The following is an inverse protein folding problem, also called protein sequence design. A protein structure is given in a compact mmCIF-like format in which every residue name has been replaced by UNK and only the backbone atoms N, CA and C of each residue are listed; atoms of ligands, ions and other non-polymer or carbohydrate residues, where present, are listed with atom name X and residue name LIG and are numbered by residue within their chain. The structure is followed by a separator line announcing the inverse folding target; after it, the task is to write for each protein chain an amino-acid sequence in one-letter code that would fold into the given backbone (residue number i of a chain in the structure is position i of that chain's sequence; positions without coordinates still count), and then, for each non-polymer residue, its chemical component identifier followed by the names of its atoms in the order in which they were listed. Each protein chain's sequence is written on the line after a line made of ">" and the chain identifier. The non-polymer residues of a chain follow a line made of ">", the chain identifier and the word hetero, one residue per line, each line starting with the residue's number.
data_IF_093886124508
#
_entry.id   IF_093886124508
#
_cell.length_a   1.000
_cell.length_b   1.000
_cell.length_c   1.000
_cell.angle_alpha   90.00
_cell.angle_beta   90.00
_cell.angle_gamma   90.00
#
_symmetry.space_group_name_H-M   'P 1'
#
loop_
_entity.id
_entity.type
_entity.pdbx_description
1 polymer ?
#
# COMPACT_ATOMS: atom_id res chain seq x y z
N UNK A 1 -15.34 -21.79 -43.21
CA UNK A 1 -15.99 -20.52 -41.90
C UNK A 1 -15.31 -19.09 -41.75
N UNK A 2 -15.93 -18.17 -42.35
CA UNK A 2 -15.56 -16.73 -41.78
C UNK A 2 -16.06 -16.54 -41.02
N UNK A 3 -15.39 -16.45 -39.71
CA UNK A 3 -15.81 -15.31 -37.85
C UNK A 3 -16.43 -14.65 -38.53
N UNK A 4 -17.35 -13.53 -38.59
CA UNK A 4 -18.26 -12.55 -38.54
C UNK A 4 -17.13 -11.35 -37.37
N UNK A 5 -16.72 -10.26 -38.16
CA UNK A 5 -16.19 -9.31 -36.92
C UNK A 5 -17.13 -9.09 -35.78
N UNK A 6 -17.07 -9.45 -34.97
CA UNK A 6 -17.86 -9.14 -33.36
C UNK A 6 -18.35 -7.61 -33.63
N UNK A 7 -19.34 -7.46 -33.33
CA UNK A 7 -20.37 -5.89 -33.68
C UNK A 7 -19.51 -5.48 -32.56
N UNK A 8 -19.86 -4.17 -32.47
CA UNK A 8 -18.97 -2.74 -31.55
C UNK A 8 -19.37 -3.34 -29.81
N UNK A 9 -20.71 -3.90 -29.75
CA UNK A 9 -21.61 -3.97 -28.63
C UNK A 9 -21.09 -4.88 -27.89
N UNK A 10 -20.61 -5.82 -28.87
CA UNK A 10 -20.35 -7.52 -28.15
C UNK A 10 -18.49 -7.14 -27.90
N UNK A 11 -17.93 -6.20 -28.64
CA UNK A 11 -16.48 -5.67 -28.02
C UNK A 11 -16.27 -5.30 -26.65
N UNK A 12 -17.50 -4.19 -26.43
CA UNK A 12 -17.63 -2.90 -25.36
C UNK A 12 -17.97 -4.20 -24.29
N UNK A 13 -18.99 -4.77 -24.85
CA UNK A 13 -19.38 -6.20 -23.17
C UNK A 13 -18.13 -7.09 -22.94
N UNK A 14 -17.15 -7.42 -24.09
CA UNK A 14 -15.94 -8.28 -23.27
C UNK A 14 -14.97 -7.31 -22.99
N UNK A 15 -14.85 -6.06 -23.53
CA UNK A 15 -13.75 -5.33 -22.46
C UNK A 15 -14.38 -4.64 -21.16
N UNK A 16 -15.62 -4.32 -20.55
CA UNK A 16 -16.03 -4.24 -19.72
C UNK A 16 -16.32 -5.51 -18.56
N UNK A 17 -16.44 -6.61 -19.04
CA UNK A 17 -17.00 -7.68 -17.99
C UNK A 17 -15.40 -8.82 -18.00
N UNK A 18 -15.14 -9.03 -19.51
CA UNK A 18 -14.08 -10.13 -19.62
C UNK A 18 -12.99 -9.50 -19.12
N UNK A 19 -12.25 -7.87 -19.11
CA UNK A 19 -10.91 -7.75 -18.89
C UNK A 19 -10.45 -7.49 -17.27
N UNK A 20 -11.65 -6.59 -16.65
CA UNK A 20 -11.44 -6.96 -15.38
C UNK A 20 -12.14 -8.43 -14.47
N UNK A 21 -12.78 -9.25 -14.98
CA UNK A 21 -12.73 -10.92 -14.61
C UNK A 21 -10.97 -11.40 -14.96
N UNK A 22 -10.38 -11.19 -15.80
CA UNK A 22 -9.12 -11.55 -16.00
C UNK A 22 -8.18 -10.97 -15.11
N UNK A 23 -8.22 -10.14 -15.49
CA UNK A 23 -6.96 -9.14 -13.96
C UNK A 23 -7.46 -9.36 -12.57
N UNK A 24 -8.80 -9.40 -12.48
CA UNK A 24 -9.06 -10.09 -10.45
C UNK A 24 -8.43 -11.24 -10.66
N UNK A 25 -8.19 -12.23 -11.80
CA UNK A 25 -7.38 -13.59 -11.28
C UNK A 25 -5.92 -14.03 -11.58
N UNK A 26 -5.20 -12.64 -12.93
CA UNK A 26 -4.47 -12.74 -12.91
C UNK A 26 -3.55 -11.93 -12.17
N UNK A 27 -4.13 -10.63 -11.54
CA UNK A 27 -3.30 -9.84 -11.38
C UNK A 27 -4.08 -9.64 -9.72
N UNK A 28 -3.25 -10.55 -8.49
CA UNK A 28 -3.59 -10.72 -7.53
C UNK A 28 -3.89 -9.80 -6.78
N UNK A 29 -3.06 -8.66 -6.52
CA UNK A 29 -2.92 -7.25 -5.80
C UNK A 29 -3.64 -6.13 -6.25
N UNK A 30 -4.98 -6.21 -7.34
CA UNK A 30 -5.80 -5.66 -8.04
C UNK A 30 -6.89 -5.79 -6.46
N UNK A 31 -6.92 -6.95 -6.35
CA UNK A 31 -8.10 -7.53 -4.96
C UNK A 31 -8.09 -6.13 -3.92
N UNK A 32 -7.21 -5.62 -3.65
CA UNK A 32 -7.37 -4.66 -2.73
C UNK A 32 -8.54 -3.64 -2.86
N UNK A 33 -9.08 -3.55 -4.37
CA UNK A 33 -10.25 -2.48 -4.39
C UNK A 33 -11.25 -2.98 -4.03
N UNK A 34 -11.72 -4.28 -3.91
CA UNK A 34 -12.99 -5.04 -3.67
C UNK A 34 -12.76 -6.41 -2.83
N UNK A 35 -11.82 -6.20 -1.55
CA UNK A 35 -11.21 -7.25 -0.76
C UNK A 35 -12.22 -8.55 -0.35
N UNK A 36 -13.80 -8.31 -0.04
CA UNK A 36 -14.43 -8.94 0.29
C UNK A 36 -14.67 -10.09 -0.78
N UNK A 37 -14.67 -9.79 -1.33
CA UNK A 37 -14.56 -11.19 -2.99
C UNK A 37 -13.13 -11.84 -3.01
N UNK A 38 -12.25 -11.54 -1.82
CA UNK A 38 -10.82 -11.85 -1.82
C UNK A 38 -10.65 -12.54 -0.53
N UNK A 39 -12.24 -13.14 0.20
CA UNK A 39 -12.06 -14.05 1.52
C UNK A 39 -12.51 -13.13 3.19
N UNK A 40 -11.89 -11.84 2.96
CA UNK A 40 -11.93 -11.13 3.93
C UNK A 40 -13.19 -10.26 4.03
N UNK A 41 -13.45 -10.27 5.60
CA UNK A 41 -14.62 -9.17 6.25
C UNK A 41 -13.92 -7.70 6.40
N UNK A 42 -14.71 -7.15 6.14
CA UNK A 42 -14.41 -5.23 5.94
C UNK A 42 -15.10 -4.91 7.68
N UNK A 43 -14.78 -4.93 8.68
CA UNK A 43 -15.67 -4.00 9.79
C UNK A 43 -15.57 -2.68 9.73
N UNK A 44 -15.01 -2.24 9.18
CA UNK A 44 -15.01 -0.40 8.74
C UNK A 44 -14.86 -0.72 7.22
N UNK A 45 -15.18 0.69 6.89
CA UNK A 45 -14.77 1.20 5.58
C UNK A 45 -13.54 1.54 5.31
N UNK A 46 -12.35 0.88 6.32
CA UNK A 46 -10.69 1.46 6.37
C UNK A 46 -10.03 0.35 6.77
N UNK A 47 -11.02 -1.17 7.60
CA UNK A 47 -10.34 -1.94 8.14
C UNK A 47 -10.91 -2.98 7.47
N UNK A 48 -10.45 -4.56 6.81
CA UNK A 48 -10.58 -5.28 5.99
C UNK A 48 -9.89 -6.38 6.85
N UNK A 49 -10.12 -7.78 7.13
CA UNK A 49 -9.31 -8.57 8.13
C UNK A 49 -10.23 -9.91 7.59
N UNK A 50 -9.20 -11.17 7.96
CA UNK A 50 -9.45 -12.62 7.55
C UNK A 50 -10.11 -13.20 9.08
N UNK A 51 -9.50 -13.05 10.15
CA UNK A 51 -9.92 -13.35 11.24
C UNK A 51 -10.66 -12.56 12.07
N UNK A 52 -11.79 -12.54 11.97
CA UNK A 52 -12.46 -11.77 13.35
C UNK A 52 -12.01 -11.19 14.66
N UNK A 53 -11.15 -12.81 15.60
CA UNK A 53 -11.11 -12.87 16.60
C UNK A 53 -9.90 -11.63 16.71
N UNK A 54 -9.10 -10.91 15.42
CA UNK A 54 -7.80 -10.30 15.46
C UNK A 54 -8.71 -8.52 15.49
N UNK A 55 -9.73 -8.31 15.38
CA UNK A 55 -10.42 -7.24 14.84
C UNK A 55 -9.51 -6.04 15.60
N UNK A 56 -9.52 -6.19 17.02
CA UNK A 56 -9.43 -5.55 17.80
C UNK A 56 -7.89 -5.20 17.81
N UNK A 57 -7.15 -5.84 17.59
CA UNK A 57 -5.50 -5.68 17.10
C UNK A 57 -5.28 -5.26 15.97
N UNK A 58 -6.21 -5.50 14.86
CA UNK A 58 -5.56 -4.62 13.74
C UNK A 58 -6.30 -3.81 13.90
N UNK A 59 -7.70 -3.32 14.42
CA UNK A 59 -7.91 -1.75 14.69
C UNK A 59 -7.39 -0.89 15.38
N UNK A 60 -6.45 -1.41 16.72
CA UNK A 60 -5.30 -0.65 17.72
C UNK A 60 -4.30 0.10 16.67
N UNK A 61 -3.87 -1.21 15.72
CA UNK A 61 -2.29 -1.17 14.76
C UNK A 61 -2.96 -0.31 13.35
N UNK A 62 -4.25 -0.25 12.72
CA UNK A 62 -4.36 0.98 12.28
C UNK A 62 -4.80 2.50 12.70
N UNK A 63 -5.50 2.82 14.02
CA UNK A 63 -5.88 3.52 14.63
C UNK A 63 -4.10 4.76 15.09
N UNK A 64 -3.40 3.79 15.72
CA UNK A 64 -2.15 4.24 15.73
C UNK A 64 -1.47 4.38 14.81
N UNK A 65 -1.18 4.23 13.66
CA UNK A 65 -0.66 4.35 12.57
C UNK A 65 -1.32 5.61 11.89
N UNK A 66 -2.70 5.95 11.92
CA UNK A 66 -3.43 7.33 11.48
C UNK A 66 -3.35 7.95 12.30
N UNK A 67 -3.11 8.45 14.14
CA UNK A 67 -2.14 9.02 14.76
C UNK A 67 -0.80 9.55 14.11
N UNK A 68 -0.18 8.30 14.03
CA UNK A 68 1.37 8.88 13.98
C UNK A 68 1.60 9.71 12.75
N UNK A 69 1.26 8.59 11.66
CA UNK A 69 2.11 9.38 9.76
C UNK A 69 1.29 10.84 10.26
N UNK A 70 0.11 11.04 9.82
CA UNK A 70 -0.61 12.45 9.80
C UNK A 70 0.30 13.72 10.63
N UNK A 71 0.75 13.37 11.95
CA UNK A 71 2.06 14.22 12.93
C UNK A 71 3.02 14.32 11.99
N UNK A 72 3.57 13.37 11.50
CA UNK A 72 4.90 13.43 10.56
C UNK A 72 5.12 13.95 8.97
N UNK A 73 3.93 13.73 8.40
CA UNK A 73 3.68 14.12 6.97
C UNK A 73 2.80 14.75 6.60
N UNK A 74 1.65 15.63 7.63
CA UNK A 74 0.57 16.21 7.15
C UNK A 74 -0.77 14.93 6.89
N UNK A 75 -1.73 15.77 7.58
CA UNK A 75 -3.33 14.69 7.04
C UNK A 75 -2.95 14.56 5.98
N UNK A 76 -3.49 13.21 6.13
CA UNK A 76 -4.48 12.85 4.77
C UNK A 76 -5.53 13.20 4.05
N UNK A 77 -5.58 13.15 2.99
CA UNK A 77 -6.71 13.69 1.85
C UNK A 77 -7.94 13.02 2.05
N UNK A 78 -7.40 11.66 1.95
CA UNK A 78 -8.57 10.44 2.06
C UNK A 78 -8.35 9.54 2.78
N UNK A 79 -9.33 8.38 3.23
CA UNK A 79 -9.45 7.27 3.88
C UNK A 79 -8.12 6.32 3.69
N UNK A 80 -6.89 5.77 4.35
CA UNK A 80 -6.47 4.97 3.75
C UNK A 80 -6.88 3.27 4.05
N UNK A 81 -7.18 2.14 3.51
CA UNK A 81 -8.02 0.98 3.45
C UNK A 81 -6.42 0.03 3.80
N UNK A 82 -6.77 -0.62 5.03
CA UNK A 82 -5.48 -1.62 5.44
C UNK A 82 -6.38 -2.75 5.64
N UNK A 83 -5.93 -3.77 4.77
CA UNK A 83 -6.52 -5.11 4.48
C UNK A 83 -5.57 -6.04 5.93
N UNK A 84 -5.88 -6.36 6.97
CA UNK A 84 -4.59 -7.34 7.61
C UNK A 84 -5.13 -8.54 7.93
N UNK A 85 -3.99 -9.44 7.56
CA UNK A 85 -3.56 -11.02 7.08
C UNK A 85 -3.26 -11.75 8.21
N UNK A 86 -4.44 -12.41 8.54
CA UNK A 86 -4.01 -12.89 10.04
C UNK A 86 -3.31 -14.79 9.53
N UNK A 87 -3.49 -14.99 8.39
CA UNK A 87 -3.03 -16.19 7.77
C UNK A 87 -2.06 -15.61 6.45
N UNK A 88 -1.14 -16.74 6.31
CA UNK A 88 -0.68 -16.33 5.06
C UNK A 88 -1.21 -16.74 3.40
N UNK A 89 -2.27 -18.05 3.67
CA UNK A 89 -3.37 -18.11 3.10
C UNK A 89 -3.74 -16.55 2.54
N UNK A 90 -4.20 -15.52 3.42
CA UNK A 90 -4.64 -14.25 2.90
C UNK A 90 -4.07 -13.55 2.34
N UNK A 91 -2.70 -13.58 2.83
CA UNK A 91 -1.53 -12.74 1.94
C UNK A 91 -1.10 -13.04 0.58
N UNK A 92 -1.50 -14.30 0.62
CA UNK A 92 -1.26 -15.19 -0.46
C UNK A 92 -2.41 -14.79 -1.98
N UNK A 93 -3.30 -14.95 -1.58
CA UNK A 93 -4.89 -14.35 -2.04
C UNK A 93 -4.57 -12.68 -2.74
N UNK A 94 -3.99 -12.03 -1.87
CA UNK A 94 -3.09 -10.30 -2.20
C UNK A 94 -2.13 -10.73 -2.81
N UNK A 95 -1.76 -11.91 -3.45
CA UNK A 95 -0.27 -11.53 -3.55
C UNK A 95 1.18 -11.17 -3.52
N UNK A 96 1.03 -11.18 -1.84
CA UNK A 96 2.68 -10.77 -1.38
C UNK A 96 3.44 -12.22 -1.43
N UNK A 97 3.03 -13.03 -1.17
CA UNK A 97 4.33 -13.98 -1.37
C UNK A 97 5.29 -13.93 -0.16
N UNK A 98 6.30 -13.38 -0.37
CA UNK A 98 7.64 -13.21 0.72
C UNK A 98 7.44 -11.80 0.88
N UNK A 99 6.63 -11.17 0.83
CA UNK A 99 6.55 -9.60 1.07
C UNK A 99 5.76 -9.80 2.79
N UNK A 100 6.28 -8.47 3.30
CA UNK A 100 5.85 -8.67 4.69
C UNK A 100 4.42 -7.76 4.61
N UNK A 101 4.64 -6.40 3.62
CA UNK A 101 3.13 -5.89 3.24
C UNK A 101 3.36 -5.30 2.08
N UNK A 102 2.51 -4.29 1.91
CA UNK A 102 2.30 -3.85 0.11
C UNK A 102 1.26 -2.69 0.06
N UNK A 103 1.49 -1.75 -0.17
CA UNK A 103 0.81 -0.34 -0.23
C UNK A 103 0.56 -0.14 -2.14
N UNK A 104 -0.60 -0.44 -2.21
CA UNK A 104 -1.10 -0.14 -3.76
C UNK A 104 -1.88 1.45 -4.11
N UNK A 105 -0.85 2.05 -4.55
CA UNK A 105 -1.25 3.51 -4.44
C UNK A 105 -2.35 4.29 -3.03
N UNK A 106 -3.40 4.87 -3.53
CA UNK A 106 -3.98 4.84 -3.14
C UNK A 106 -5.51 3.94 -2.45
N UNK A 107 -5.04 3.00 -3.26
CA UNK A 107 -6.62 2.09 -3.48
C UNK A 107 -6.67 0.98 -2.35
N UNK A 108 -5.44 0.95 -1.60
CA UNK A 108 -5.45 0.10 -0.41
C UNK A 108 -3.78 -0.47 0.07
N UNK A 109 -4.07 -1.20 1.25
CA UNK A 109 -2.90 -1.83 1.99
C UNK A 109 -3.05 -2.95 2.34
N UNK A 110 -2.09 -4.08 2.26
CA UNK A 110 -2.36 -5.30 2.69
C UNK A 110 -0.95 -6.00 3.62
N UNK A 111 -1.04 -5.76 4.87
CA UNK A 111 -0.37 -6.53 6.20
C UNK A 111 -0.25 -8.01 5.85
N UNK A 112 0.53 -8.28 5.93
CA UNK A 112 1.14 -10.24 6.14
C UNK A 112 0.85 -10.46 8.00
N UNK A 113 0.60 -12.01 8.08
CA UNK A 113 0.62 -12.17 9.42
C UNK A 113 2.21 -11.36 10.31
N UNK A 114 2.97 -11.89 9.42
CA UNK A 114 4.52 -11.44 10.19
C UNK A 114 4.90 -10.14 10.42
N UNK A 115 3.72 -9.11 9.71
CA UNK A 115 3.68 -7.57 9.93
C UNK A 115 2.97 -6.67 11.03
N UNK A 116 2.04 -7.61 11.72
CA UNK A 116 1.41 -7.16 12.52
C UNK A 116 2.03 -5.99 13.38
N UNK A 117 3.06 -5.12 13.39
CA UNK A 117 3.43 -4.40 14.23
C UNK A 117 3.19 -2.61 13.85
N UNK A 118 3.46 -2.27 14.71
CA UNK A 118 3.11 -0.54 14.43
C UNK A 118 3.73 0.15 13.18
N UNK A 119 5.52 -0.37 13.30
CA UNK A 119 6.25 0.10 12.38
C UNK A 119 6.06 0.14 10.93
N UNK A 120 5.28 -1.35 10.55
CA UNK A 120 4.98 -1.85 9.66
C UNK A 120 3.80 -1.30 8.75
N UNK A 121 2.57 -0.83 9.62
CA UNK A 121 1.75 0.17 9.48
C UNK A 121 2.20 0.93 8.62
N UNK A 122 3.14 1.96 9.61
CA UNK A 122 3.39 3.03 9.62
C UNK A 122 3.85 3.38 8.51
N UNK A 123 4.90 2.40 8.00
CA UNK A 123 5.65 2.05 6.74
C UNK A 123 4.66 2.51 5.35
N UNK A 124 3.80 1.41 5.63
CA UNK A 124 2.77 1.01 4.61
C UNK A 124 2.00 2.76 4.19
N UNK A 125 1.18 3.45 5.18
CA UNK A 125 0.78 4.41 5.47
C UNK A 125 1.73 5.49 4.98
N UNK A 126 2.93 5.72 5.00
CA UNK A 126 3.53 6.34 4.29
C UNK A 126 3.87 6.35 2.30
N UNK A 127 3.68 4.74 2.23
CA UNK A 127 3.79 5.20 0.83
C UNK A 127 2.68 5.82 0.51
N UNK A 128 0.95 5.42 0.94
CA UNK A 128 0.13 6.26 0.97
C UNK A 128 -0.26 7.34 0.96
N UNK A 129 0.66 8.28 1.98
CA UNK A 129 0.79 9.65 2.09
C UNK A 129 1.55 10.36 0.90
N UNK A 130 2.76 9.08 0.63
CA UNK A 130 3.72 9.67 -0.59
C UNK A 130 2.52 9.26 -2.34
N UNK A 131 2.07 8.25 -2.22
CA UNK A 131 0.95 8.62 -3.54
C UNK A 131 -0.47 9.18 -3.72
N UNK A 132 -0.71 9.95 -2.22
CA UNK A 132 -1.66 10.79 -2.48
C UNK A 132 -1.24 12.30 -2.73
N UNK A 133 0.41 12.59 -2.19
CA UNK A 133 1.11 13.54 -2.61
C UNK A 133 1.59 13.72 -3.98
N UNK A 134 2.48 13.06 -4.40
CA UNK A 134 2.91 12.72 -5.58
C UNK A 134 1.86 12.13 -6.53
N UNK A 135 1.47 11.38 -6.37
CA UNK A 135 0.49 10.44 -7.65
C UNK A 135 0.89 9.17 -7.81
N UNK A 136 0.00 8.55 -7.72
CA UNK A 136 0.46 6.81 -7.65
C UNK A 136 1.13 6.51 -8.86
N UNK A 137 0.99 7.18 -10.53
CA UNK A 137 1.66 6.92 -11.01
C UNK A 137 3.40 7.50 -11.20
N UNK A 138 3.37 8.79 -10.87
CA UNK A 138 4.93 9.76 -10.79
C UNK A 138 5.34 8.49 -10.02
N UNK A 139 4.55 8.57 -8.78
CA UNK A 139 5.70 7.75 -7.67
C UNK A 139 6.53 6.51 -8.00
N UNK A 140 5.80 5.63 -9.17
CA UNK A 140 7.12 4.81 -9.80
C UNK A 140 7.90 5.17 -10.76
N UNK A 141 8.19 6.65 -11.11
CA UNK A 141 9.37 7.10 -11.42
C UNK A 141 10.06 7.82 -10.48
N UNK A 142 10.17 7.51 -9.28
CA UNK A 142 11.02 8.50 -7.81
C UNK A 142 11.70 7.47 -7.61
N UNK A 143 13.30 7.65 -7.33
CA UNK A 143 14.02 7.58 -6.69
C UNK A 143 13.64 6.47 -5.48
N UNK A 144 14.24 4.98 -5.18
CA UNK A 144 13.58 4.31 -3.99
C UNK A 144 14.64 5.06 -3.10
N UNK A 145 15.43 5.43 -3.21
CA UNK A 145 15.90 5.82 -1.74
C UNK A 145 15.17 6.87 -1.39
N UNK A 146 14.38 7.90 -1.68
CA UNK A 146 13.27 8.56 -1.35
C UNK A 146 12.11 7.83 -0.84
N UNK A 147 11.75 6.83 -1.92
CA UNK A 147 10.49 6.05 -1.81
C UNK A 147 10.15 5.07 -0.57
N UNK A 148 11.43 4.47 -0.50
CA UNK A 148 11.62 3.07 0.28
C UNK A 148 12.49 3.86 1.71
N UNK A 149 13.39 4.88 1.53
CA UNK A 149 14.36 5.13 2.23
C UNK A 149 13.61 6.05 3.61
N UNK A 150 12.31 6.84 2.85
CA UNK A 150 11.17 7.67 3.27
C UNK A 150 10.52 6.60 4.38
N UNK A 151 9.87 5.54 4.03
CA UNK A 151 9.10 4.79 4.61
C UNK A 151 9.89 4.17 6.01
N UNK A 152 11.54 3.59 5.33
CA UNK A 152 11.72 2.99 6.79
C UNK A 152 12.16 4.39 7.27
N UNK A 153 12.66 5.92 7.41
CA UNK A 153 13.22 6.58 8.00
C UNK A 153 12.25 7.20 8.92
N UNK A 154 10.99 7.45 8.99
CA UNK A 154 10.01 8.05 9.29
C UNK A 154 8.99 7.51 9.93
N UNK A 155 8.99 5.68 9.75
CA UNK A 155 8.18 5.10 10.62
C UNK A 155 8.67 4.27 12.00
N UNK A 156 9.78 4.85 12.42
CA UNK A 156 10.12 4.39 13.42
C UNK A 156 10.54 3.22 13.65
N UNK A 157 11.03 2.67 12.47
CA UNK A 157 11.36 1.05 12.39
C UNK A 157 12.43 0.68 13.48
N UNK A 158 12.17 -0.05 14.66
CA UNK A 158 13.26 -0.42 15.53
C UNK A 158 14.19 -1.29 14.80
N UNK A 159 14.38 -1.82 13.56
CA UNK A 159 15.48 -2.48 13.15
C UNK A 159 16.71 -1.27 12.57
N UNK A 160 17.87 -2.12 13.43
CA UNK A 160 18.91 -1.10 13.12
C UNK A 160 20.40 -2.13 13.08
N UNK A 161 20.80 -2.46 11.98
CA UNK A 161 20.70 -2.12 10.66
C UNK A 161 19.52 -2.78 10.15
N UNK A 162 19.42 -2.59 8.98
CA UNK A 162 18.19 -3.01 7.85
C UNK A 162 19.16 -3.28 7.31
N UNK A 163 18.32 -4.84 6.37
CA UNK A 163 19.31 -5.45 5.31
C UNK A 163 19.14 -4.51 4.02
N UNK A 164 20.52 -4.64 3.39
CA UNK A 164 20.86 -3.37 2.18
C UNK A 164 19.69 -4.33 1.30
N UNK A 165 19.01 -3.55 0.13
CA UNK A 165 19.72 -1.56 0.08
C UNK A 165 19.00 -0.73 1.52
N UNK A 166 18.04 -1.02 1.91
CA UNK A 166 16.71 -0.50 2.77
C UNK A 166 17.69 0.63 3.80
N UNK A 167 19.06 0.04 4.30
CA UNK A 167 19.57 0.95 4.95
C UNK A 167 20.21 1.83 4.67
N UNK A 168 20.93 1.67 3.21
CA UNK A 168 21.29 2.81 2.77
C UNK A 168 20.67 3.60 2.00
N UNK A 169 19.26 3.35 1.36
CA UNK A 169 18.59 4.28 1.52
C UNK A 169 17.78 5.12 2.33
N UNK A 170 17.54 4.51 3.45
CA UNK A 170 17.31 5.44 5.00
C UNK A 170 18.14 6.15 5.08
N UNK A 171 19.87 5.62 5.43
CA UNK A 171 20.65 7.03 5.31
C UNK A 171 20.65 8.29 4.36
N UNK A 172 20.74 8.09 3.12
CA UNK A 172 20.37 8.48 2.32
C UNK A 172 19.19 9.61 2.06
N UNK A 173 17.92 8.94 2.62
CA UNK A 173 16.72 10.31 2.70
C UNK A 173 17.08 10.72 3.66
N UNK A 174 17.52 10.14 5.17
CA UNK A 174 18.08 10.91 6.24
C UNK A 174 18.86 12.29 5.66
N UNK A 175 19.70 12.04 5.89
CA UNK A 175 20.36 13.21 5.09
C UNK A 175 20.04 14.49 4.45
N UNK A 176 19.06 13.76 3.42
CA UNK A 176 18.84 14.91 2.23
C UNK A 176 17.38 15.43 3.30
N UNK A 177 16.55 14.99 3.93
CA UNK A 177 15.74 15.15 4.92
C UNK A 177 15.91 16.23 5.80
N UNK A 178 17.42 15.79 6.67
CA UNK A 178 17.99 16.98 7.16
C UNK A 178 18.00 18.00 6.66
N UNK A 179 18.79 18.51 5.74
CA UNK A 179 18.74 19.63 4.69
C UNK A 179 16.78 20.43 4.30
N UNK A 180 16.27 19.35 3.89
CA UNK A 180 15.21 20.35 3.20
C UNK A 180 14.04 20.42 4.35
N UNK A 181 13.85 19.56 5.35
CA UNK A 181 12.86 19.93 6.82
C UNK A 181 11.37 19.47 6.35
N UNK A 182 10.85 19.22 7.27
CA UNK A 182 9.10 18.78 7.04
C UNK A 182 8.36 19.57 6.35
N UNK A 183 8.50 21.13 6.18
CA UNK A 183 8.27 22.07 5.80
C UNK A 183 8.10 22.10 3.70
N UNK A 184 9.30 21.55 3.46
CA UNK A 184 9.93 21.40 2.08
C UNK A 184 10.13 20.38 1.75
N UNK A 185 9.79 19.22 2.22
CA UNK A 185 9.25 17.70 2.01
C UNK A 185 8.74 17.40 0.54
N UNK A 186 7.45 17.87 0.53
CA UNK A 186 6.23 17.63 -0.46
C UNK A 186 6.76 18.92 -1.63
N UNK A 187 6.90 19.92 -1.50
CA UNK A 187 7.85 20.68 -2.64
C UNK A 187 9.07 20.10 -3.28
N UNK A 188 9.92 19.79 -2.45
CA UNK A 188 11.11 19.47 -3.31
C UNK A 188 10.72 17.78 -3.61
N UNK A 189 10.03 17.00 -3.44
CA UNK A 189 9.95 15.87 -3.32
C UNK A 189 9.16 15.67 -5.13
N UNK A 190 8.57 16.74 -5.25
CA UNK A 190 7.67 16.47 -6.66
C UNK A 190 9.16 16.65 -7.89
N UNK A 191 9.95 17.10 -7.64
CA UNK A 191 10.88 17.53 -8.54
C UNK A 191 12.19 16.76 -8.29
N UNK A 192 11.88 15.74 -7.82
CA UNK A 192 13.34 14.51 -7.92
C UNK A 192 12.17 13.87 -8.86
#
# INVERSE_FOLDING_TARGET
>A
MRLGRPSFKVRLLVMLAVVPLITWFAVKPVRVVEPRLAGVHCVSATVCIDDLARVEEAAGLYAEAMAFVPDVLGSFKGRPRVIFCATQACADAFGLGARAAVTLGTWGTVIAPRAWAPHFVRHELIHYAQAERIGTLRLLFKPQWFVEGMAYALSRDPREPLTEPFESQRRRFRAWYAAVGKQGLWQVARDL
#
